data_IF_132523378119
#
_entry.id   IF_132523378119
#
_cell.length_a   1.000
_cell.length_b   1.000
_cell.length_c   1.000
_cell.angle_alpha   90.00
_cell.angle_beta   90.00
_cell.angle_gamma   90.00
#
_symmetry.space_group_name_H-M   'P 1'
#
loop_
_entity.id
_entity.type
_entity.pdbx_description
1 polymer ?
#
# COMPACT_ATOMS: atom_id res chain seq x y z
N UNK A 1 -13.83 -4.37 2.74
CA UNK A 1 -13.14 -3.68 3.27
C UNK A 1 -12.13 -4.04 4.04
N UNK A 2 -10.46 -3.96 4.20
CA UNK A 2 -9.90 -4.75 5.05
C UNK A 2 -9.44 -4.10 6.01
N UNK A 3 -9.02 -4.99 6.94
CA UNK A 3 -8.20 -4.55 8.46
C UNK A 3 -7.44 -5.35 8.78
N UNK A 4 -6.15 -4.68 8.75
CA UNK A 4 -4.89 -5.37 9.77
C UNK A 4 -4.44 -4.56 10.63
N UNK A 5 -4.34 -5.56 12.18
CA UNK A 5 -3.17 -5.37 13.02
C UNK A 5 -2.16 -5.21 13.30
N UNK A 6 -1.40 -4.21 13.50
CA UNK A 6 -0.01 -4.39 12.82
C UNK A 6 0.62 -3.22 15.14
N UNK A 7 2.07 -3.78 15.15
CA UNK A 7 2.93 -3.71 16.35
C UNK A 7 4.07 -2.88 16.11
N UNK A 8 4.25 -1.63 16.65
CA UNK A 8 5.20 -0.83 16.38
C UNK A 8 6.04 -0.84 17.95
N UNK A 9 7.55 -0.89 17.96
CA UNK A 9 8.18 -0.79 16.43
C UNK A 9 8.46 -2.77 16.09
N UNK A 10 8.40 -3.02 14.83
CA UNK A 10 8.26 -4.24 14.41
C UNK A 10 8.34 -4.47 13.36
N UNK A 11 7.50 -5.54 12.68
CA UNK A 11 7.06 -5.65 10.96
C UNK A 11 5.70 -3.96 10.68
N UNK A 12 6.48 -3.31 9.98
CA UNK A 12 5.84 -2.37 9.69
C UNK A 12 5.76 -2.28 7.91
N UNK A 13 6.20 -3.31 7.55
CA UNK A 13 5.89 -2.90 5.72
C UNK A 13 5.06 -3.52 5.52
N UNK A 14 3.91 -2.72 4.60
CA UNK A 14 2.66 -3.21 3.73
C UNK A 14 2.70 -3.40 2.46
N UNK A 15 2.78 -4.31 1.93
CA UNK A 15 3.06 -4.72 0.43
C UNK A 15 1.32 -4.58 -0.13
N UNK A 16 1.23 -3.85 -0.98
CA UNK A 16 -0.11 -3.68 -2.09
C UNK A 16 0.09 -4.02 -3.08
N UNK A 17 -0.26 -5.36 -4.03
CA UNK A 17 0.33 -5.83 -5.71
C UNK A 17 -1.29 -5.61 -5.78
N UNK A 18 -1.45 -5.14 -7.09
CA UNK A 18 -2.67 -5.22 -7.89
C UNK A 18 -2.33 -6.33 -9.12
N UNK A 19 -3.15 -7.21 -9.34
CA UNK A 19 -2.99 -8.27 -10.41
C UNK A 19 -3.97 -8.24 -11.69
N UNK A 20 -3.73 -8.07 -12.89
CA UNK A 20 -4.81 -8.25 -13.78
C UNK A 20 -5.55 -10.10 -13.49
N UNK A 21 -6.38 -10.04 -13.81
CA UNK A 21 -7.60 -11.58 -13.56
C UNK A 21 -7.24 -11.84 -14.78
N UNK A 22 -7.06 -13.11 -15.23
CA UNK A 22 -7.53 -14.55 -15.63
C UNK A 22 -8.22 -15.47 -15.58
N UNK A 23 -9.58 -15.68 -16.54
CA UNK A 23 -10.19 -16.20 -16.35
C UNK A 23 -9.71 -18.30 -16.51
N UNK A 24 -8.59 -18.16 -17.29
CA UNK A 24 -7.68 -19.34 -17.22
C UNK A 24 -6.22 -19.09 -17.13
N UNK A 25 -5.39 -19.86 -16.25
CA UNK A 25 -4.12 -18.99 -16.37
C UNK A 25 -3.62 -18.69 -14.53
N UNK A 26 -2.69 -18.24 -14.69
CA UNK A 26 -2.31 -17.18 -13.40
C UNK A 26 -2.42 -16.02 -13.37
N UNK A 27 -3.01 -15.03 -12.78
CA UNK A 27 -3.22 -13.41 -12.70
C UNK A 27 -1.70 -12.84 -12.82
N UNK A 28 -1.85 -12.19 -13.60
CA UNK A 28 -0.60 -11.09 -13.81
C UNK A 28 -0.10 -9.97 -13.14
N UNK A 29 0.84 -9.66 -12.26
CA UNK A 29 1.28 -8.51 -11.40
C UNK A 29 1.44 -7.26 -12.31
N UNK A 30 0.05 -6.56 -12.25
CA UNK A 30 0.34 -5.05 -13.02
C UNK A 30 1.71 -4.31 -12.10
N UNK A 31 1.07 -4.33 -11.13
CA UNK A 31 2.36 -3.03 -10.00
C UNK A 31 2.35 -3.29 -8.63
N UNK A 32 2.83 -2.65 -8.26
CA UNK A 32 3.40 -2.80 -6.50
C UNK A 32 3.52 -2.14 -6.24
N UNK A 33 2.99 -1.59 -4.81
CA UNK A 33 3.54 -0.44 -4.13
C UNK A 33 4.10 -0.91 -2.51
N UNK A 34 5.08 -0.48 -1.78
CA UNK A 34 5.61 -0.97 -0.42
C UNK A 34 5.41 0.20 0.33
N UNK A 35 5.05 0.19 1.29
CA UNK A 35 4.27 1.37 2.57
C UNK A 35 4.57 0.72 3.71
N UNK A 36 5.66 2.05 4.17
CA UNK A 36 6.54 1.77 5.67
C UNK A 36 5.06 2.54 6.72
N UNK A 37 4.67 1.63 7.44
CA UNK A 37 3.13 2.20 8.29
C UNK A 37 4.13 2.73 9.72
N UNK A 38 5.63 2.28 9.70
CA UNK A 38 5.80 3.08 11.16
C UNK A 38 6.20 4.47 10.75
N UNK A 39 6.70 5.03 9.23
CA UNK A 39 7.41 6.11 8.92
C UNK A 39 6.47 6.69 8.59
N UNK A 40 5.19 6.00 8.15
CA UNK A 40 4.09 6.66 8.05
C UNK A 40 2.74 7.41 9.27
N UNK A 41 3.09 6.49 10.37
CA UNK A 41 2.52 6.79 11.67
C UNK A 41 3.56 8.30 13.04
N UNK A 42 4.95 8.08 12.48
CA UNK A 42 5.52 9.15 13.11
C UNK A 42 6.02 10.13 12.28
N UNK A 43 5.44 9.75 10.73
CA UNK A 43 5.71 11.38 10.12
C UNK A 43 4.79 12.26 10.60
N UNK A 44 5.59 14.12 10.60
CA UNK A 44 4.32 14.66 10.85
C UNK A 44 2.92 14.84 9.63
N UNK A 45 3.51 14.53 8.76
CA UNK A 45 2.97 14.43 7.09
C UNK A 45 2.42 13.26 7.07
N UNK A 46 1.72 12.33 8.14
CA UNK A 46 1.35 10.98 8.30
C UNK A 46 1.01 10.34 7.06
N UNK A 47 -0.69 9.55 7.00
CA UNK A 47 -1.12 9.36 5.38
C UNK A 47 -0.54 10.11 4.14
N UNK A 48 -0.80 10.92 4.39
CA UNK A 48 -0.49 11.98 3.00
C UNK A 48 0.40 12.58 2.31
N UNK A 49 1.55 12.27 2.78
CA UNK A 49 3.37 11.95 2.18
C UNK A 49 3.32 11.81 0.73
N UNK A 50 3.41 12.13 -0.29
CA UNK A 50 3.62 11.93 -1.35
C UNK A 50 1.90 11.78 -2.36
N UNK A 51 1.23 12.02 -1.30
CA UNK A 51 -0.37 11.84 -2.22
C UNK A 51 -0.36 12.78 -3.04
N UNK A 52 -0.76 13.09 -4.70
CA UNK A 52 -0.92 14.51 -5.19
C UNK A 52 -2.38 14.70 -4.83
N UNK A 53 -1.82 16.07 -4.98
CA UNK A 53 -3.21 16.98 -3.95
C UNK A 53 -3.93 16.86 -5.35
N UNK A 54 -4.16 16.29 -6.50
CA UNK A 54 -5.42 16.50 -7.76
C UNK A 54 -5.05 15.55 -7.99
N UNK A 55 -6.16 14.56 -8.56
CA UNK A 55 -6.00 13.26 -9.08
C UNK A 55 -6.51 14.01 -11.27
N UNK A 56 -5.88 14.15 -12.32
CA UNK A 56 -6.16 14.52 -13.13
C UNK A 56 -7.16 13.08 -13.75
N UNK A 57 -8.37 13.03 -14.47
CA UNK A 57 -9.40 11.99 -14.87
C UNK A 57 -8.88 11.77 -16.21
#
# INVERSE_FOLDING_TARGET
>A
CFEFVANFPGSSLLRVQLFDWNLVGADELIGETVIDLENRFYSRHRATCGLARFYET
#
